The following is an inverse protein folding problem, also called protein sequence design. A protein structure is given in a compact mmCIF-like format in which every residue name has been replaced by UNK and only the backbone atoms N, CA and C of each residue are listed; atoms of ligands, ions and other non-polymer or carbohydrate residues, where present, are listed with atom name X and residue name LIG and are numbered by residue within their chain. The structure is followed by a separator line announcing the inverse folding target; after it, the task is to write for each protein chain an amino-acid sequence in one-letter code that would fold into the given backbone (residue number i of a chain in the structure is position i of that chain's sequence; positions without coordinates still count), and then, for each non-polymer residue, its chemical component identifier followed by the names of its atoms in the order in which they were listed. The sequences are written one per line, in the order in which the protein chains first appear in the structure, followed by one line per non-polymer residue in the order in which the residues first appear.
data_IF_035355250490
#
_entry.id   IF_035355250490
#
_cell.length_a   1.000
_cell.length_b   1.000
_cell.length_c   1.000
_cell.angle_alpha   90.00
_cell.angle_beta   90.00
_cell.angle_gamma   90.00
#
_symmetry.space_group_name_H-M   'P 1'
#
loop_
_entity.id
_entity.type
_entity.pdbx_description
1 polymer ?
#
# COMPACT_ATOMS: atom_id res chain seq x y z
N UNK A 1 11.96 -16.26 8.92
CA UNK A 1 12.68 -15.24 8.16
C UNK A 1 12.45 -14.23 9.13
N UNK A 2 13.23 -13.22 9.74
CA UNK A 2 12.54 -12.18 10.06
C UNK A 2 12.99 -10.82 9.48
N UNK A 3 12.04 -9.96 8.46
CA UNK A 3 12.49 -8.76 7.49
C UNK A 3 11.49 -7.37 8.32
N UNK A 4 12.14 -6.79 7.97
CA UNK A 4 11.39 -5.40 8.40
C UNK A 4 11.38 -4.61 7.24
N UNK A 5 10.08 -4.40 6.88
CA UNK A 5 9.50 -3.73 5.80
C UNK A 5 9.76 -2.03 5.83
N UNK A 6 10.17 -1.34 5.24
CA UNK A 6 9.61 0.19 5.02
C UNK A 6 9.13 0.51 3.85
N UNK A 7 7.77 1.68 4.65
CA UNK A 7 7.68 2.08 3.35
C UNK A 7 7.57 3.48 2.96
N UNK A 8 8.07 3.67 1.69
CA UNK A 8 8.42 4.97 1.12
C UNK A 8 6.99 5.70 1.04
N UNK A 9 7.53 7.62 0.82
CA UNK A 9 5.87 8.65 0.94
C UNK A 9 5.00 7.77 0.10
N UNK A 10 4.12 8.27 0.61
CA UNK A 10 2.85 7.98 -0.66
C UNK A 10 2.19 6.72 -0.43
N UNK A 11 2.97 5.72 -0.07
CA UNK A 11 2.18 4.59 0.21
C UNK A 11 0.82 4.34 0.47
N UNK A 12 0.80 4.66 1.70
CA UNK A 12 -0.49 5.21 2.47
C UNK A 12 -1.67 5.79 1.51
N UNK A 13 -1.71 6.24 0.12
CA UNK A 13 -2.56 6.16 -0.54
C UNK A 13 -3.05 5.38 -1.36
N UNK A 14 -2.63 3.98 -1.29
CA UNK A 14 -3.00 2.72 -2.17
C UNK A 14 -4.41 2.51 -1.54
N UNK A 15 -5.37 2.37 -2.65
CA UNK A 15 -6.65 1.92 -2.44
C UNK A 15 -7.48 3.54 -2.25
N UNK A 16 -6.99 4.83 -2.30
CA UNK A 16 -7.57 5.52 -2.24
C UNK A 16 -7.45 6.91 -3.07
N UNK A 17 -6.17 6.61 -3.85
CA UNK A 17 -5.90 7.73 -5.06
C UNK A 17 -6.01 7.08 -6.12
N UNK A 18 -7.00 7.47 -6.85
CA UNK A 18 -7.56 6.80 -8.61
C UNK A 18 -7.21 5.70 -8.79
N UNK A 19 -8.69 5.00 -7.70
CA UNK A 19 -8.23 3.51 -7.74
C UNK A 19 -8.35 3.05 -9.21
N UNK A 20 -9.24 3.17 -10.37
CA UNK A 20 -9.12 2.83 -11.18
C UNK A 20 -7.71 2.82 -12.51
N UNK A 21 -6.56 3.82 -11.82
CA UNK A 21 -5.26 4.19 -12.18
C UNK A 21 -4.50 3.38 -11.49
N UNK A 22 -4.38 3.13 -10.02
CA UNK A 22 -3.32 2.40 -8.93
C UNK A 22 -4.16 1.38 -8.24
N UNK A 23 -5.31 0.67 -8.84
CA UNK A 23 -6.11 -0.39 -7.90
C UNK A 23 -6.79 0.00 -6.83
N UNK A 24 -6.98 -1.24 -5.86
CA UNK A 24 -8.45 -0.96 -4.88
C UNK A 24 -7.64 -0.73 -3.80
N UNK A 25 -6.53 -2.27 -4.21
CA UNK A 25 -5.61 -2.66 -2.91
C UNK A 25 -4.88 -1.54 -1.99
N UNK A 26 -5.06 -1.35 -0.39
CA UNK A 26 -4.70 -0.54 0.53
C UNK A 26 -3.03 -1.05 0.85
N UNK A 27 -2.46 -0.40 1.01
CA UNK A 27 -1.37 -0.68 2.34
C UNK A 27 -1.92 -1.48 3.60
N UNK A 28 -2.67 -1.46 4.22
CA UNK A 28 -3.29 -2.13 5.43
C UNK A 28 -3.30 -3.60 4.66
N UNK A 29 -4.10 -3.96 3.73
CA UNK A 29 -4.10 -5.35 3.09
C UNK A 29 -3.31 -5.89 2.95
N UNK A 30 -2.10 -5.05 2.26
CA UNK A 30 -0.92 -5.60 1.73
C UNK A 30 0.29 -5.89 3.33
N UNK A 31 -0.34 -5.51 4.56
CA UNK A 31 0.22 -5.84 5.56
C UNK A 31 -0.14 -6.97 6.53
N UNK A 32 -1.23 -7.55 6.07
CA UNK A 32 -1.92 -8.31 6.57
C UNK A 32 -1.47 -10.06 6.18
#
# INVERSE_FOLDING_TARGET
MKALVIHGPNLNMLGRREPDVYGTTTLEEIND
#
